data_IF_727826775363
#
_entry.id   IF_727826775363
#
_cell.length_a   1.000
_cell.length_b   1.000
_cell.length_c   1.000
_cell.angle_alpha   90.00
_cell.angle_beta   90.00
_cell.angle_gamma   90.00
#
_symmetry.space_group_name_H-M   'P 1'
#
loop_
_entity.id
_entity.type
_entity.pdbx_description
1 polymer ?
#
# COMPACT_ATOMS: atom_id res chain seq x y z
N UNK A 1 62.87 60.13 31.99
CA UNK A 1 62.47 60.25 30.86
C UNK A 1 61.62 59.11 30.05
N UNK A 2 60.37 59.92 29.50
CA UNK A 2 59.57 60.21 28.26
C UNK A 2 59.04 59.36 27.87
N UNK A 3 57.29 58.28 27.61
CA UNK A 3 56.72 59.39 27.72
C UNK A 3 55.30 57.83 27.63
N UNK A 4 54.49 58.11 28.47
CA UNK A 4 53.31 58.21 28.09
C UNK A 4 52.26 57.84 27.13
N UNK A 5 51.60 57.15 27.46
CA UNK A 5 49.98 57.80 28.21
C UNK A 5 48.52 57.38 26.78
N UNK A 6 47.93 56.35 27.28
CA UNK A 6 46.25 56.07 26.93
C UNK A 6 45.78 55.18 27.56
N UNK A 7 45.05 55.36 28.92
CA UNK A 7 44.02 55.80 29.64
C UNK A 7 42.87 55.32 29.19
N UNK A 8 42.65 54.19 30.83
CA UNK A 8 41.02 54.01 30.90
C UNK A 8 39.93 54.51 30.25
N UNK A 9 39.21 53.50 29.66
CA UNK A 9 37.81 53.99 30.01
C UNK A 9 36.71 52.87 29.89
N UNK A 10 36.25 52.67 30.83
CA UNK A 10 34.54 51.69 30.71
C UNK A 10 35.01 50.13 31.51
N UNK A 11 34.87 50.44 32.55
CA UNK A 11 34.37 49.26 33.70
C UNK A 11 33.09 49.22 33.03
N UNK A 12 31.98 47.88 33.29
CA UNK A 12 30.82 47.75 33.28
C UNK A 12 30.50 47.78 31.66
N UNK A 13 30.40 46.73 30.91
CA UNK A 13 28.83 45.84 30.69
C UNK A 13 29.02 44.56 30.80
N UNK A 14 28.58 44.09 31.59
CA UNK A 14 27.82 42.48 31.98
C UNK A 14 27.61 42.16 30.44
N UNK A 15 27.67 41.02 29.69
CA UNK A 15 27.25 40.23 28.34
C UNK A 15 27.27 38.48 28.78
N UNK A 16 26.46 38.44 29.85
CA UNK A 16 25.67 37.08 29.34
C UNK A 16 25.77 36.34 28.04
N UNK A 17 26.70 36.15 27.49
CA UNK A 17 26.02 35.77 26.38
C UNK A 17 25.17 34.04 26.82
N UNK A 18 24.08 34.25 26.42
CA UNK A 18 23.02 33.15 26.69
C UNK A 18 22.66 32.74 25.25
N UNK A 19 23.32 31.97 24.82
CA UNK A 19 23.38 31.44 23.41
C UNK A 19 21.32 31.06 23.46
N UNK A 20 20.60 31.86 22.71
CA UNK A 20 18.94 31.44 23.05
C UNK A 20 19.22 30.40 21.83
N UNK A 21 19.42 29.32 22.42
CA UNK A 21 18.64 28.28 20.78
C UNK A 21 17.28 28.28 20.50
N UNK A 22 17.58 29.14 19.16
CA UNK A 22 15.78 29.57 18.73
C UNK A 22 15.91 28.34 18.13
N UNK A 23 15.26 27.49 18.86
CA UNK A 23 14.40 25.87 18.25
C UNK A 23 13.54 26.57 17.24
N UNK A 24 13.35 26.75 16.31
CA UNK A 24 12.26 26.79 14.85
C UNK A 24 11.41 25.44 15.64
N UNK A 25 10.26 25.30 15.97
CA UNK A 25 9.03 24.62 15.61
C UNK A 25 9.43 24.08 14.48
N UNK A 26 9.86 22.86 14.35
CA UNK A 26 9.75 22.18 13.02
C UNK A 26 7.75 21.91 13.60
N UNK A 27 7.29 22.64 12.02
CA UNK A 27 5.87 21.88 11.67
C UNK A 27 5.49 20.63 11.39
N UNK A 28 4.98 20.33 12.75
CA UNK A 28 4.70 18.81 12.37
C UNK A 28 3.86 18.14 11.07
N UNK A 29 5.12 17.37 10.74
CA UNK A 29 4.17 17.14 9.31
C UNK A 29 3.17 16.33 9.40
N UNK A 30 2.04 17.04 8.64
CA UNK A 30 0.52 16.31 8.55
C UNK A 30 0.86 15.07 8.10
N UNK A 31 0.29 14.08 9.39
CA UNK A 31 0.16 12.92 8.77
C UNK A 31 -0.86 12.08 8.15
N UNK A 32 -1.69 13.25 7.75
CA UNK A 32 -2.63 12.67 7.27
C UNK A 32 -3.12 13.48 5.81
N UNK A 33 -2.34 14.03 4.92
CA UNK A 33 -2.15 15.30 4.26
C UNK A 33 -3.23 15.38 3.44
N UNK A 34 -4.15 14.18 2.66
CA UNK A 34 -5.02 14.01 2.00
C UNK A 34 -6.30 14.11 2.73
N UNK A 35 -6.44 14.33 3.83
CA UNK A 35 -7.82 14.38 4.61
C UNK A 35 -7.91 15.69 5.07
N UNK A 36 -9.25 16.13 4.62
CA UNK A 36 -9.69 17.45 5.24
C UNK A 36 -9.65 17.91 6.76
N UNK A 37 -9.39 18.70 7.32
CA UNK A 37 -9.21 19.12 8.62
C UNK A 37 -10.96 19.00 8.93
N UNK A 38 -10.97 17.74 9.48
CA UNK A 38 -13.07 17.06 10.19
C UNK A 38 -12.57 16.19 10.99
N UNK A 39 -13.99 15.77 11.64
CA UNK A 39 -13.94 15.09 12.50
C UNK A 39 -13.45 13.52 12.16
N UNK A 40 -13.47 13.17 11.12
CA UNK A 40 -12.79 11.66 10.76
C UNK A 40 -11.48 11.49 10.87
N UNK A 41 -10.64 12.76 10.67
CA UNK A 41 -9.20 12.95 10.49
C UNK A 41 -8.79 13.25 11.96
N UNK A 42 -9.65 13.60 12.50
CA UNK A 42 -9.36 13.94 14.11
C UNK A 42 -9.30 12.96 15.14
N UNK A 43 -10.43 11.83 14.23
CA UNK A 43 -10.94 11.07 15.41
C UNK A 43 -9.75 9.36 15.15
N UNK A 44 -8.85 9.51 14.03
CA UNK A 44 -7.65 8.86 14.04
C UNK A 44 -6.96 9.19 14.60
N UNK A 45 -6.26 10.47 14.32
CA UNK A 45 -5.13 11.29 15.08
C UNK A 45 -4.97 11.01 16.79
N UNK A 46 -6.37 11.27 16.49
CA UNK A 46 -6.88 11.07 18.51
C UNK A 46 -7.25 9.69 19.02
N UNK A 47 -7.44 8.88 18.10
CA UNK A 47 -6.82 7.50 18.43
C UNK A 47 -5.75 6.70 18.64
N UNK A 48 -5.11 6.98 17.38
CA UNK A 48 -3.32 6.84 17.34
C UNK A 48 -2.41 7.59 18.87
N UNK A 49 -2.52 8.59 18.91
CA UNK A 49 -2.30 9.11 19.91
C UNK A 49 -2.59 8.59 21.39
N UNK A 50 -3.96 8.63 21.55
CA UNK A 50 -4.38 7.86 22.96
C UNK A 50 -3.54 6.42 23.17
N UNK A 51 -3.38 5.40 22.50
CA UNK A 51 -3.23 4.24 22.75
C UNK A 51 -1.23 3.97 22.18
N UNK A 52 -1.12 4.86 21.68
CA UNK A 52 0.69 5.25 21.39
C UNK A 52 1.37 5.89 22.65
N UNK A 53 0.61 7.08 23.06
CA UNK A 53 1.01 7.92 24.28
C UNK A 53 1.86 6.98 25.25
N UNK A 54 3.18 6.84 25.98
CA UNK A 54 3.94 6.12 26.92
C UNK A 54 3.00 6.92 28.09
N UNK A 55 3.09 5.98 29.07
CA UNK A 55 2.63 6.51 30.38
C UNK A 55 1.24 6.41 30.52
N UNK A 56 0.28 6.54 29.26
CA UNK A 56 -1.04 7.20 29.41
C UNK A 56 -1.50 5.67 30.31
N UNK A 57 -2.82 5.74 30.81
CA UNK A 57 -3.89 4.31 31.55
C UNK A 57 -4.32 4.05 30.06
N UNK A 58 -4.40 4.34 28.52
CA UNK A 58 -4.77 3.63 27.30
C UNK A 58 -3.83 3.26 26.75
N UNK A 59 -2.63 3.67 27.04
CA UNK A 59 -1.65 2.94 26.51
C UNK A 59 -1.73 1.67 26.21
N UNK A 60 -1.28 0.68 24.50
CA UNK A 60 -1.29 0.06 24.41
C UNK A 60 0.04 -0.58 23.64
N UNK A 61 0.96 -1.65 24.21
CA UNK A 61 2.00 -1.95 23.78
C UNK A 61 2.16 -2.47 22.42
N UNK A 62 3.21 -1.96 21.58
CA UNK A 62 3.57 -2.41 20.43
C UNK A 62 2.75 -3.79 19.70
N UNK A 63 3.23 -4.90 20.13
CA UNK A 63 2.82 -6.65 20.09
C UNK A 63 1.38 -6.35 20.02
N UNK A 64 0.48 -5.20 20.49
CA UNK A 64 -0.78 -5.41 20.69
C UNK A 64 -2.04 -4.47 20.04
N UNK A 65 -0.93 -3.77 18.91
CA UNK A 65 -1.12 -2.66 18.36
C UNK A 65 -1.44 -3.28 17.23
N UNK A 66 -2.73 -4.13 17.02
CA UNK A 66 -3.34 -4.76 15.49
C UNK A 66 -4.43 -3.47 14.85
N UNK A 67 -3.86 -3.26 13.63
CA UNK A 67 -4.92 -2.99 13.24
C UNK A 67 -5.47 -4.10 11.68
N UNK A 68 -6.90 -4.00 11.69
CA UNK A 68 -7.41 -4.64 10.49
C UNK A 68 -8.28 -4.05 9.42
N UNK A 69 -8.32 -4.12 8.22
CA UNK A 69 -8.73 -3.25 6.87
C UNK A 69 -9.47 -4.67 5.76
N UNK A 70 -10.53 -4.43 5.54
CA UNK A 70 -10.87 -4.81 4.28
C UNK A 70 -10.60 -4.19 3.48
N UNK A 71 -10.22 -4.23 1.93
CA UNK A 71 -9.13 -4.44 0.93
C UNK A 71 -10.70 -3.50 -0.08
N UNK A 72 -11.56 -4.44 -0.37
CA UNK A 72 -12.91 -4.10 -1.84
C UNK A 72 -13.16 -3.25 -1.10
N UNK A 73 -13.51 -1.46 -1.85
CA UNK A 73 -14.04 -0.91 -1.33
C UNK A 73 -13.39 0.36 0.29
N UNK A 74 -12.77 -0.28 0.52
CA UNK A 74 -12.14 0.32 1.85
C UNK A 74 -10.33 0.74 1.94
N UNK A 75 -9.59 0.00 1.00
CA UNK A 75 -8.32 0.31 0.30
C UNK A 75 -8.58 0.77 -1.00
N UNK A 76 -9.14 -0.38 -1.83
CA UNK A 76 -9.42 0.43 -3.14
C UNK A 76 -10.54 0.53 -4.01
N UNK A 77 -10.84 0.77 -5.15
CA UNK A 77 -12.30 1.27 -5.56
C UNK A 77 -12.59 -0.66 -6.03
N UNK A 78 -14.19 -0.78 -5.44
CA UNK A 78 -14.37 -2.10 -5.42
C UNK A 78 -15.58 -1.97 -6.64
N UNK A 79 -15.93 -0.83 -7.80
CA UNK A 79 -16.88 -0.83 -8.52
C UNK A 79 -16.27 -0.24 -9.58
N UNK A 80 -17.09 -1.07 -10.81
CA UNK A 80 -18.81 -1.64 -10.66
C UNK A 80 -19.04 -3.16 -10.27
N UNK A 81 -17.50 -4.25 -10.60
CA UNK A 81 -17.00 -5.14 -9.69
C UNK A 81 -16.17 -5.41 -9.14
N UNK A 82 -16.10 -6.31 -7.72
CA UNK A 82 -14.81 -6.22 -7.31
C UNK A 82 -13.83 -6.86 -8.09
N UNK A 83 -12.68 -6.07 -7.59
CA UNK A 83 -11.83 -6.45 -8.73
C UNK A 83 -11.16 -8.28 -9.38
N UNK A 84 -11.31 -8.72 -8.02
CA UNK A 84 -10.91 -10.79 -8.30
C UNK A 84 -12.21 -10.80 -8.99
N UNK A 85 -13.08 -10.56 -9.41
CA UNK A 85 -14.56 -10.76 -10.07
C UNK A 85 -14.05 -10.87 -11.21
N UNK A 86 -13.66 -9.25 -11.79
CA UNK A 86 -13.04 -8.73 -12.92
C UNK A 86 -12.30 -9.74 -13.62
N UNK A 87 -11.36 -9.97 -12.47
CA UNK A 87 -9.84 -10.40 -13.15
C UNK A 87 -10.47 -12.01 -13.77
N UNK A 88 -11.26 -12.93 -12.72
CA UNK A 88 -12.07 -13.97 -13.24
C UNK A 88 -12.51 -14.05 -14.55
N UNK A 89 -13.58 -13.27 -14.79
CA UNK A 89 -14.34 -12.56 -15.78
C UNK A 89 -12.98 -12.99 -17.19
N UNK A 90 -12.08 -11.85 -16.96
CA UNK A 90 -10.97 -11.95 -17.98
C UNK A 90 -10.45 -12.72 -18.42
N UNK A 91 -9.74 -13.39 -16.99
CA UNK A 91 -9.55 -15.24 -17.56
C UNK A 91 -9.89 -15.99 -17.81
N UNK A 92 -11.38 -16.18 -18.07
CA UNK A 92 -12.47 -16.98 -18.99
C UNK A 92 -12.23 -16.70 -20.22
N UNK A 93 -12.48 -15.46 -20.61
CA UNK A 93 -12.76 -14.70 -21.74
C UNK A 93 -11.30 -15.45 -22.54
N UNK A 94 -9.88 -15.24 -22.27
CA UNK A 94 -8.67 -15.45 -22.45
C UNK A 94 -8.64 -16.85 -22.54
N UNK A 95 -9.27 -17.85 -21.90
CA UNK A 95 -9.19 -19.36 -21.57
C UNK A 95 -9.75 -19.85 -22.83
N UNK A 96 -10.82 -19.64 -22.59
CA UNK A 96 -12.37 -19.67 -23.31
C UNK A 96 -11.46 -20.44 -24.94
N UNK A 97 -10.50 -19.69 -25.94
CA UNK A 97 -10.17 -20.59 -27.00
C UNK A 97 -9.82 -21.59 -26.58
N UNK A 98 -8.91 -22.04 -25.79
CA UNK A 98 -7.91 -23.19 -25.45
C UNK A 98 -8.56 -23.84 -24.49
N UNK A 99 -10.32 -23.68 -24.16
CA UNK A 99 -11.29 -24.49 -23.60
C UNK A 99 -12.56 -24.38 -24.19
N UNK A 100 -12.82 -24.67 -25.45
CA UNK A 100 -13.58 -24.89 -26.41
C UNK A 100 -15.36 -25.19 -25.38
N UNK A 101 -15.45 -26.32 -24.54
CA UNK A 101 -16.20 -26.63 -23.96
C UNK A 101 -16.94 -26.26 -23.09
N UNK A 102 -16.15 -25.23 -22.62
CA UNK A 102 -16.45 -24.42 -21.71
C UNK A 102 -17.89 -23.36 -22.32
N UNK A 103 -17.84 -23.29 -23.41
CA UNK A 103 -19.12 -22.39 -24.08
C UNK A 103 -20.61 -23.22 -23.55
N UNK A 104 -20.13 -23.81 -23.13
CA UNK A 104 -21.92 -24.54 -23.07
C UNK A 104 -21.98 -24.65 -21.55
N UNK A 105 -21.21 -24.15 -21.00
CA UNK A 105 -21.33 -24.35 -19.42
C UNK A 105 -22.41 -22.65 -19.30
N UNK A 106 -23.77 -23.02 -18.65
CA UNK A 106 -24.23 -21.72 -18.31
C UNK A 106 -23.69 -20.94 -17.52
N UNK A 107 -22.95 -21.14 -16.71
CA UNK A 107 -22.05 -19.84 -16.10
C UNK A 107 -21.46 -18.90 -16.74
N UNK A 108 -20.59 -19.67 -17.40
CA UNK A 108 -19.64 -18.83 -18.76
C UNK A 108 -20.46 -18.46 -19.77
N UNK A 109 -21.95 -19.09 -20.12
CA UNK A 109 -22.48 -18.19 -20.89
C UNK A 109 -23.05 -17.08 -20.23
N UNK A 110 -23.50 -17.29 -19.17
CA UNK A 110 -23.88 -16.08 -18.13
C UNK A 110 -22.68 -14.68 -17.92
N UNK A 111 -21.56 -15.50 -17.61
CA UNK A 111 -20.16 -14.40 -17.46
C UNK A 111 -20.20 -13.60 -19.44
N UNK A 112 -20.19 -14.23 -20.44
CA UNK A 112 -19.96 -14.01 -21.62
C UNK A 112 -21.42 -12.90 -22.30
N UNK A 113 -22.07 -13.21 -21.61
CA UNK A 113 -23.31 -12.40 -21.84
C UNK A 113 -23.50 -10.89 -21.23
N UNK A 114 -23.15 -11.36 -19.64
CA UNK A 114 -22.91 -9.71 -18.85
C UNK A 114 -24.13 -10.15 -17.93
N UNK A 115 -24.63 -11.02 -18.22
CA UNK A 115 -25.89 -11.70 -17.21
C UNK A 115 -25.15 -12.05 -15.72
N UNK A 116 -24.32 -10.86 -14.74
CA UNK A 116 -24.82 -11.33 -13.64
C UNK A 116 -25.38 -11.31 -12.44
N UNK A 117 -27.25 -11.08 -12.73
CA UNK A 117 -27.89 -11.93 -12.15
C UNK A 117 -28.48 -13.43 -12.37
N UNK A 118 -27.60 -13.83 -13.48
CA UNK A 118 -27.45 -15.32 -13.12
C UNK A 118 -26.79 -15.79 -12.73
N UNK A 119 -25.19 -14.86 -12.63
CA UNK A 119 -24.33 -15.52 -11.84
C UNK A 119 -24.54 -15.46 -10.25
N UNK A 120 -25.21 -14.64 -9.72
CA UNK A 120 -25.43 -14.80 -8.48
C UNK A 120 -26.40 -15.44 -7.69
N UNK A 121 -27.56 -16.07 -8.80
CA UNK A 121 -28.67 -16.52 -8.52
C UNK A 121 -28.32 -18.13 -7.53
N UNK A 122 -28.69 -18.85 -7.07
CA UNK A 122 -28.57 -20.17 -6.54
C UNK A 122 -27.07 -20.03 -5.45
N UNK A 123 -27.08 -18.82 -4.83
CA UNK A 123 -26.69 -18.72 -3.68
C UNK A 123 -25.12 -18.19 -4.05
N UNK A 124 -24.88 -17.42 -5.15
CA UNK A 124 -23.33 -17.30 -5.92
C UNK A 124 -22.95 -18.31 -6.75
N UNK A 125 -24.04 -19.88 -6.53
CA UNK A 125 -22.86 -21.19 -7.55
C UNK A 125 -22.56 -20.57 -8.86
N UNK A 126 -23.31 -19.77 -9.83
CA UNK A 126 -22.39 -19.22 -11.11
C UNK A 126 -21.17 -18.68 -10.49
N UNK A 127 -21.11 -17.65 -9.88
CA UNK A 127 -19.46 -17.31 -9.46
C UNK A 127 -18.42 -17.97 -8.67
N UNK A 128 -19.08 -19.07 -7.88
CA UNK A 128 -18.09 -20.18 -7.33
C UNK A 128 -18.02 -21.06 -8.29
N UNK A 129 -18.65 -20.59 -9.47
CA UNK A 129 -18.20 -22.06 -11.03
C UNK A 129 -17.00 -21.45 -11.25
N UNK A 130 -17.35 -20.21 -11.92
CA UNK A 130 -16.02 -19.07 -12.37
C UNK A 130 -15.03 -19.00 -11.78
N UNK A 131 -15.22 -18.90 -10.51
CA UNK A 131 -13.45 -18.98 -9.50
C UNK A 131 -13.29 -20.48 -9.76
N UNK A 132 -13.87 -21.42 -9.85
CA UNK A 132 -13.54 -22.86 -9.89
C UNK A 132 -12.86 -22.94 -11.14
N UNK A 133 -13.01 -22.41 -12.45
CA UNK A 133 -12.62 -22.76 -13.90
C UNK A 133 -11.26 -21.74 -14.11
N UNK A 134 -10.61 -20.59 -12.87
CA UNK A 134 -10.07 -20.11 -13.36
C UNK A 134 -8.82 -19.89 -12.09
N UNK A 135 -8.94 -20.66 -11.14
CA UNK A 135 -8.21 -20.90 -9.69
C UNK A 135 -7.99 -22.06 -9.51
N UNK A 136 -8.96 -23.13 -9.67
CA UNK A 136 -9.01 -24.75 -8.90
C UNK A 136 -7.88 -25.26 -10.25
N UNK A 137 -7.01 -25.95 -9.61
CA UNK A 137 -5.79 -27.32 -10.32
C UNK A 137 -4.56 -26.35 -10.41
N UNK A 138 -4.60 -24.93 -10.41
CA UNK A 138 -3.08 -24.03 -10.38
C UNK A 138 -2.31 -24.21 -9.02
N UNK A 139 -1.05 -23.99 -9.16
CA UNK A 139 -0.22 -24.18 -8.24
C UNK A 139 -0.21 -22.78 -7.99
N UNK A 140 0.12 -22.50 -6.38
CA UNK A 140 0.36 -20.96 -6.38
C UNK A 140 0.71 -19.68 -6.87
N UNK A 141 2.11 -20.48 -8.02
CA UNK A 141 3.23 -19.07 -8.36
C UNK A 141 2.50 -19.32 -10.26
N UNK A 142 1.63 -20.21 -10.06
CA UNK A 142 1.01 -20.02 -11.40
C UNK A 142 -0.26 -19.24 -11.66
N UNK A 143 -1.28 -19.34 -10.34
CA UNK A 143 -1.99 -18.20 -10.23
C UNK A 143 -1.61 -16.96 -9.74
N UNK A 144 -0.54 -16.74 -8.99
CA UNK A 144 0.44 -15.22 -8.92
C UNK A 144 0.75 -14.82 -10.59
N UNK A 145 1.63 -15.61 -11.03
CA UNK A 145 1.63 -15.45 -12.36
C UNK A 145 0.68 -14.82 -13.30
N UNK A 146 -0.37 -15.04 -13.37
CA UNK A 146 -1.85 -14.67 -14.09
C UNK A 146 -2.04 -13.65 -13.50
N UNK A 147 -2.35 -13.14 -12.38
CA UNK A 147 -2.79 -12.03 -11.16
C UNK A 147 -1.89 -11.32 -11.64
N UNK A 148 -0.52 -11.27 -11.73
CA UNK A 148 0.77 -10.46 -12.75
C UNK A 148 0.63 -9.73 -13.78
N UNK A 149 0.01 -10.72 -14.24
CA UNK A 149 -0.32 -10.35 -15.76
C UNK A 149 -1.72 -9.74 -16.31
N UNK A 150 -2.41 -9.90 -15.75
CA UNK A 150 -3.88 -9.54 -15.20
C UNK A 150 -3.82 -7.77 -15.11
N UNK A 151 -2.98 -7.74 -13.53
CA UNK A 151 -2.46 -6.23 -13.51
C UNK A 151 -1.65 -5.59 -14.04
N UNK A 152 -1.09 -6.12 -14.71
CA UNK A 152 -0.04 -5.42 -15.83
C UNK A 152 -0.98 -4.75 -16.77
N UNK A 153 -2.26 -5.59 -17.19
CA UNK A 153 -2.54 -4.76 -18.56
C UNK A 153 -4.09 -4.04 -18.52
N UNK A 154 -4.66 -5.04 -17.62
CA UNK A 154 -5.83 -4.57 -17.29
C UNK A 154 -6.18 -3.28 -16.90
N UNK A 155 -7.21 -2.73 -17.52
CA UNK A 155 -7.42 -1.12 -17.00
C UNK A 155 -9.04 -0.64 -16.73
N UNK A 156 -9.09 -0.20 -15.22
CA UNK A 156 -10.78 0.43 -15.11
C UNK A 156 -11.49 0.90 -15.82
N UNK A 157 -12.71 0.27 -16.11
CA UNK A 157 -13.89 0.56 -17.48
C UNK A 157 -13.83 2.20 -17.31
N UNK A 158 -14.09 2.94 -15.90
CA UNK A 158 -14.27 4.41 -16.06
C UNK A 158 -13.00 5.15 -15.37
N UNK A 159 -12.01 4.83 -15.12
CA UNK A 159 -10.81 5.74 -14.95
C UNK A 159 -9.63 5.42 -15.84
N UNK A 160 -10.05 4.37 -16.72
CA UNK A 160 -9.08 4.55 -17.93
C UNK A 160 -7.02 3.90 -17.46
N UNK A 161 -7.32 3.34 -16.64
CA UNK A 161 -5.77 3.19 -15.34
C UNK A 161 -6.04 1.74 -15.16
N UNK A 162 -4.50 1.43 -14.20
CA UNK A 162 -4.46 0.37 -13.89
C UNK A 162 -5.03 -0.07 -12.27
N UNK A 163 -5.58 -1.32 -12.21
CA UNK A 163 -6.17 -1.28 -11.08
C UNK A 163 -5.78 -1.09 -9.61
N UNK A 164 -4.50 -1.38 -9.96
CA UNK A 164 -3.80 -0.87 -8.51
C UNK A 164 -3.66 0.53 -8.86
N UNK A 165 -4.17 1.58 -9.51
CA UNK A 165 -4.10 2.96 -9.64
C UNK A 165 -5.11 3.27 -8.79
N UNK A 166 -6.25 2.68 -8.54
CA UNK A 166 -7.98 3.38 -8.20
C UNK A 166 -8.10 3.26 -6.82
N UNK A 167 -6.76 2.82 -5.83
CA UNK A 167 -6.43 2.98 -4.43
C UNK A 167 -6.36 3.93 -4.03
N UNK A 168 -6.93 4.26 -2.93
CA UNK A 168 -7.64 5.53 -2.27
C UNK A 168 -6.57 5.68 -1.19
N UNK A 169 -5.94 7.42 -1.61
CA UNK A 169 -4.63 8.11 -0.93
C UNK A 169 -4.49 8.07 0.49
N UNK A 170 -6.08 8.54 0.39
CA UNK A 170 -5.88 8.96 2.13
C UNK A 170 -6.15 7.69 3.62
N UNK A 171 -6.12 6.21 2.44
CA UNK A 171 -5.87 5.43 3.27
C UNK A 171 -4.51 4.67 3.14
N UNK A 172 -4.27 5.43 2.07
CA UNK A 172 -2.33 4.66 2.21
C UNK A 172 -1.70 5.79 3.47
N UNK A 173 -2.63 6.45 3.35
CA UNK A 173 -1.83 7.59 4.59
C UNK A 173 -1.98 7.30 6.12
N UNK A 174 -3.26 6.41 6.53
CA UNK A 174 -3.71 5.81 7.18
C UNK A 174 -2.96 4.81 7.53
N UNK A 175 -2.74 4.15 7.00
CA UNK A 175 -1.82 2.82 6.71
C UNK A 175 -0.33 3.26 6.93
N UNK A 176 0.26 4.38 6.75
CA UNK A 176 1.55 4.67 6.96
C UNK A 176 1.57 5.48 8.13
N UNK A 177 0.83 5.80 9.07
CA UNK A 177 0.58 6.54 10.06
C UNK A 177 0.39 5.68 11.09
N UNK A 178 -0.42 4.61 10.97
CA UNK A 178 -0.58 3.47 11.82
C UNK A 178 1.01 2.88 12.08
N UNK A 179 1.41 2.38 10.98
CA UNK A 179 2.83 1.26 10.71
C UNK A 179 4.27 2.33 11.48
N UNK A 180 3.91 3.82 11.51
CA UNK A 180 5.00 4.39 12.23
C UNK A 180 4.45 4.95 13.71
N UNK A 181 3.63 4.43 13.48
CA UNK A 181 3.33 4.09 15.53
C UNK A 181 3.21 2.92 16.27
N UNK A 182 4.17 2.15 15.30
CA UNK A 182 3.91 0.25 15.58
C UNK A 182 3.00 -0.47 15.57
N UNK A 183 1.85 0.07 15.24
CA UNK A 183 0.76 -0.85 14.47
C UNK A 183 1.49 -2.02 13.66
N UNK A 184 0.66 -2.81 13.18
CA UNK A 184 0.68 -3.93 12.37
C UNK A 184 -0.52 -3.96 11.83
N UNK A 185 -0.12 -3.37 10.35
CA UNK A 185 -1.80 -3.33 9.61
C UNK A 185 -1.97 -4.70 8.90
N UNK A 186 -2.98 -5.00 9.39
CA UNK A 186 -3.69 -6.63 8.53
C UNK A 186 -4.68 -6.16 7.40
N UNK A 187 -4.93 -7.17 6.14
CA UNK A 187 -5.41 -7.14 5.66
C UNK A 187 -6.92 -8.32 5.66
N UNK A 188 -8.26 -8.20 5.79
CA UNK A 188 -9.40 -9.04 6.51
C UNK A 188 -10.20 -8.85 5.21
N UNK A 189 -10.89 -9.85 4.38
CA UNK A 189 -11.53 -9.55 3.01
C UNK A 189 -12.37 -10.65 2.74
N UNK A 190 -13.29 -10.52 2.13
CA UNK A 190 -13.82 -11.44 1.29
C UNK A 190 -13.56 -11.76 0.10
N UNK A 191 -12.35 -10.86 -0.28
CA UNK A 191 -11.46 -11.18 -1.57
C UNK A 191 -10.65 -12.57 -1.80
N UNK A 192 -10.47 -13.32 -2.50
CA UNK A 192 -8.79 -14.47 -2.18
C UNK A 192 -7.65 -14.21 -1.64
N UNK A 193 -7.70 -14.91 -0.83
CA UNK A 193 -5.89 -14.38 -0.06
C UNK A 193 -4.85 -14.48 -1.09
N UNK A 194 -4.83 -15.49 -2.21
CA UNK A 194 -3.50 -15.37 -2.77
C UNK A 194 -3.99 -14.06 -3.96
N UNK A 195 -5.48 -13.85 -4.40
CA UNK A 195 -5.14 -12.50 -5.14
C UNK A 195 -4.69 -11.39 -4.37
N UNK A 196 -4.84 -11.37 -3.49
CA UNK A 196 -4.26 -10.05 -2.71
C UNK A 196 -3.45 -9.96 -2.18
N UNK A 197 -2.64 -10.58 -2.09
CA UNK A 197 -1.09 -11.52 -1.72
C UNK A 197 0.30 -11.16 -3.14
N UNK A 198 -0.31 -11.02 -4.40
CA UNK A 198 0.04 -10.74 -5.55
C UNK A 198 1.37 -9.34 -5.64
N UNK A 199 -0.53 -8.53 -4.88
CA UNK A 199 0.06 -6.49 -5.19
C UNK A 199 0.17 -6.13 -3.81
N UNK A 200 -0.62 -6.58 -2.73
CA UNK A 200 -0.91 -5.81 -1.52
C UNK A 200 0.35 -5.03 -0.85
N UNK A 201 1.55 -6.52 -0.64
CA UNK A 201 2.69 -5.51 -0.67
C UNK A 201 3.51 -4.45 -0.95
N UNK A 202 3.51 -4.57 -2.45
CA UNK A 202 4.02 -3.15 -3.21
C UNK A 202 3.16 -2.23 -2.99
N UNK A 203 1.71 -2.81 -2.75
CA UNK A 203 0.50 -1.48 -3.15
C UNK A 203 0.05 -0.74 -1.95
N UNK A 204 0.60 -1.61 -0.34
CA UNK A 204 -0.20 -0.97 0.63
C UNK A 204 0.90 -1.06 1.50
N UNK A 205 2.01 -1.97 1.61
CA UNK A 205 2.94 -2.09 2.11
C UNK A 205 2.52 -3.31 3.48
N UNK A 206 1.92 -4.11 2.98
CA UNK A 206 1.34 -4.93 3.65
C UNK A 206 1.51 -6.42 3.45
N UNK A 207 1.71 -7.44 3.61
CA UNK A 207 3.33 -8.47 3.68
C UNK A 207 2.27 -9.77 3.14
N UNK A 208 2.60 -10.24 2.49
CA UNK A 208 1.63 -11.69 2.60
C UNK A 208 1.39 -12.15 3.91
N UNK A 209 1.50 -12.36 4.67
CA UNK A 209 1.68 -13.14 5.99
C UNK A 209 0.46 -12.54 6.86
N UNK A 210 0.31 -10.75 6.68
CA UNK A 210 -0.68 -10.15 7.05
C UNK A 210 -2.06 -9.84 6.57
N UNK A 211 -2.53 -10.80 5.35
CA UNK A 211 -3.49 -10.77 4.34
C UNK A 211 -4.17 -12.16 4.70
N UNK A 212 -5.20 -12.09 5.28
CA UNK A 212 -6.66 -12.53 5.43
C UNK A 212 -7.54 -12.80 4.57
N UNK A 213 -7.89 -13.53 3.82
CA UNK A 213 -8.99 -13.80 3.07
C UNK A 213 -9.18 -14.83 2.36
N UNK A 214 -10.30 -15.50 1.82
CA UNK A 214 -10.59 -16.50 1.48
C UNK A 214 -10.21 -17.40 0.55
N UNK A 215 -10.64 -18.29 1.27
CA UNK A 215 -8.98 -19.72 0.43
C UNK A 215 -10.21 -21.16 0.30
N UNK A 216 -9.17 -21.74 -0.39
CA UNK A 216 -9.54 -23.00 -0.75
C UNK A 216 -8.74 -24.13 -0.15
N UNK A 217 -8.74 -25.15 0.37
CA UNK A 217 -7.50 -26.11 0.90
C UNK A 217 -6.70 -26.55 -0.38
N UNK A 218 -5.15 -26.05 0.41
CA UNK A 218 -3.77 -26.51 -1.26
C UNK A 218 -3.65 -28.16 -0.57
N UNK A 219 -3.77 -28.84 -1.81
CA UNK A 219 -3.51 -29.91 -1.80
C UNK A 219 -1.49 -30.24 -2.08
N UNK A 220 -0.95 -30.84 -1.25
CA UNK A 220 0.67 -31.08 -1.42
C UNK A 220 0.93 -32.94 -2.28
N UNK A 221 1.49 -33.13 -3.24
CA UNK A 221 1.69 -33.89 -3.84
C UNK A 221 3.45 -33.69 -4.49
N UNK A 222 3.81 -35.04 -4.60
CA UNK A 222 5.13 -34.89 -5.14
C UNK A 222 4.50 -35.25 -6.72
N UNK A 223 4.66 -33.99 -7.86
CA UNK A 223 4.38 -34.36 -8.94
C UNK A 223 5.50 -34.40 -9.74
N UNK A 224 5.93 -35.95 -10.27
CA UNK A 224 7.16 -36.55 -10.86
C UNK A 224 8.44 -35.88 -9.99
N UNK A 225 8.33 -36.32 -8.82
CA UNK A 225 9.48 -36.18 -7.64
C UNK A 225 9.70 -34.67 -7.01
N UNK A 226 9.07 -33.87 -7.69
CA UNK A 226 8.83 -32.20 -7.09
C UNK A 226 7.27 -32.18 -6.05
N UNK A 227 7.82 -31.21 -5.09
CA UNK A 227 7.12 -31.12 -3.81
C UNK A 227 5.78 -30.10 -4.84
N UNK A 228 5.19 -30.08 -4.85
CA UNK A 228 3.87 -29.24 -5.15
C UNK A 228 2.80 -29.13 -4.75
N UNK A 229 2.16 -28.25 -4.80
CA UNK A 229 1.12 -27.52 -3.96
C UNK A 229 -0.07 -27.37 -5.23
N UNK A 230 -0.99 -27.78 -4.64
CA UNK A 230 -2.07 -27.18 -5.46
C UNK A 230 -3.69 -26.79 -4.89
N UNK A 231 -4.08 -25.83 -5.83
CA UNK A 231 -5.05 -25.21 -5.33
C UNK A 231 -6.43 -25.43 -5.08
N UNK A 232 -7.03 -26.18 -4.67
CA UNK A 232 -8.52 -26.72 -4.09
C UNK A 232 -9.28 -26.16 -4.66
N UNK A 233 -10.72 -26.57 -4.18
CA UNK A 233 -11.94 -25.86 -3.57
C UNK A 233 -12.40 -26.29 -2.96
N UNK A 234 -11.82 -27.61 -2.23
CA UNK A 234 -11.97 -28.49 -0.91
C UNK A 234 -11.96 -27.80 0.00
N UNK A 235 -12.61 -27.56 0.96
CA UNK A 235 -13.32 -26.84 2.76
C UNK A 235 -13.22 -25.27 2.23
N UNK A 236 -13.67 -24.38 1.54
CA UNK A 236 -13.75 -23.20 1.47
C UNK A 236 -14.07 -22.34 2.43
N UNK A 237 -13.16 -22.01 2.97
CA UNK A 237 -13.08 -20.62 3.94
C UNK A 237 -13.71 -19.28 3.25
N UNK A 238 -14.68 -18.82 3.81
CA UNK A 238 -15.06 -17.47 3.20
C UNK A 238 -14.83 -16.58 4.47
N UNK A 239 -14.14 -15.47 3.99
CA UNK A 239 -13.60 -14.16 5.21
C UNK A 239 -14.61 -13.01 4.90
N UNK A 240 -15.53 -13.28 4.78
CA UNK A 240 -16.81 -12.40 4.67
C UNK A 240 -17.53 -11.91 5.70
N UNK A 241 -18.58 -11.15 6.54
CA UNK A 241 -19.20 -11.07 7.44
C UNK A 241 -18.98 -11.47 8.75
N UNK A 242 -19.42 -12.79 9.50
CA UNK A 242 -19.03 -13.57 10.90
C UNK A 242 -17.83 -13.94 10.46
N UNK A 243 -17.50 -14.42 9.21
CA UNK A 243 -16.16 -15.13 8.47
C UNK A 243 -15.23 -14.18 9.02
N UNK A 244 -14.95 -13.06 9.21
CA UNK A 244 -13.95 -11.96 9.32
C UNK A 244 -13.42 -12.09 10.97
N UNK A 245 -14.35 -11.99 11.66
CA UNK A 245 -13.70 -11.82 12.87
C UNK A 245 -13.44 -13.42 13.63
N UNK A 246 -13.85 -14.77 12.67
CA UNK A 246 -13.25 -16.04 12.92
C UNK A 246 -11.77 -16.66 12.50
N UNK A 247 -11.71 -15.64 11.28
CA UNK A 247 -10.19 -15.48 10.24
C UNK A 247 -9.19 -14.68 11.32
N UNK A 248 -9.77 -13.47 11.78
CA UNK A 248 -8.97 -12.86 12.73
C UNK A 248 -8.41 -13.79 13.91
N UNK A 249 -9.33 -14.28 14.46
CA UNK A 249 -9.34 -15.03 15.44
C UNK A 249 -7.88 -15.90 15.67
N UNK A 250 -7.99 -16.61 13.83
CA UNK A 250 -7.22 -18.00 13.78
C UNK A 250 -6.14 -17.96 13.20
N UNK A 251 -5.95 -16.35 12.34
CA UNK A 251 -4.58 -16.08 12.13
C UNK A 251 -4.02 -15.42 12.80
N UNK A 252 -4.42 -14.16 13.36
CA UNK A 252 -3.60 -13.15 14.11
C UNK A 252 -3.45 -13.51 15.26
N UNK A 253 -4.42 -14.66 16.31
CA UNK A 253 -4.50 -14.78 17.50
C UNK A 253 -5.01 -13.95 18.49
N UNK A 254 -5.43 -12.37 17.81
CA UNK A 254 -5.18 -11.30 18.93
C UNK A 254 -6.34 -10.35 18.50
N UNK A 255 -7.33 -9.98 19.11
CA UNK A 255 -8.00 -9.45 18.75
C UNK A 255 -7.57 -7.82 18.21
N UNK A 256 -8.19 -7.51 17.19
CA UNK A 256 -7.57 -5.98 17.04
C UNK A 256 -8.06 -4.96 17.66
N UNK A 257 -7.16 -3.92 17.79
CA UNK A 257 -7.84 -2.46 18.26
C UNK A 257 -8.01 -1.57 17.54
N UNK A 258 -7.67 -1.33 16.33
CA UNK A 258 -8.93 -0.79 14.87
C UNK A 258 -9.25 -1.60 13.82
N UNK A 259 -10.03 -0.89 13.40
CA UNK A 259 -11.03 -1.55 11.98
C UNK A 259 -11.70 -0.71 11.34
N UNK A 260 -11.16 -0.70 9.90
CA UNK A 260 -11.35 0.12 8.91
C UNK A 260 -12.34 -1.01 8.15
N UNK A 261 -13.68 -0.47 7.16
CA UNK A 261 -14.55 -1.29 6.04
C UNK A 261 -15.42 -0.16 5.44
N UNK A 262 -16.22 -0.73 4.74
CA UNK A 262 -16.91 -0.23 4.05
C UNK A 262 -18.61 -0.54 3.78
N UNK A 263 -18.90 -1.73 4.39
CA UNK A 263 -19.54 -2.43 4.11
C UNK A 263 -20.54 -3.24 5.20
N UNK A 264 -21.70 -3.63 4.95
CA UNK A 264 -22.74 -4.24 6.00
C UNK A 264 -21.95 -5.98 6.08
N UNK A 265 -20.36 -5.99 5.00
CA UNK A 265 -20.04 -7.40 5.32
C UNK A 265 -18.94 -7.04 6.26
N UNK A 266 -18.78 -6.20 6.84
CA UNK A 266 -17.55 -5.48 8.00
C UNK A 266 -18.17 -5.42 9.01
N UNK A 267 -19.76 -5.52 9.28
CA UNK A 267 -20.38 -4.98 10.63
C UNK A 267 -19.46 -6.47 11.07
N UNK A 268 -19.49 -7.74 11.52
CA UNK A 268 -19.14 -8.51 12.43
C UNK A 268 -17.78 -8.40 12.67
N UNK A 269 -16.89 -7.87 11.47
CA UNK A 269 -15.64 -7.28 12.13
C UNK A 269 -15.39 -5.76 12.72
N UNK A 270 -16.57 -5.41 12.69
CA UNK A 270 -16.06 -3.88 13.48
C UNK A 270 -16.64 -4.57 15.21
N UNK A 271 -17.79 -4.82 14.74
CA UNK A 271 -18.38 -5.65 16.23
C UNK A 271 -17.33 -6.26 17.09
N UNK A 272 -16.40 -6.96 16.46
CA UNK A 272 -15.31 -7.83 17.30
C UNK A 272 -14.53 -6.97 17.41
N UNK A 273 -13.94 -5.92 16.83
CA UNK A 273 -12.92 -5.08 17.22
C UNK A 273 -13.50 -3.93 18.16
N UNK A 274 -14.62 -3.37 17.91
CA UNK A 274 -14.97 -2.28 19.09
C UNK A 274 -15.88 -2.91 20.40
N UNK A 275 -16.39 -3.66 20.19
CA UNK A 275 -17.72 -4.12 21.58
C UNK A 275 -17.06 -4.54 22.57
N UNK A 276 -17.05 -4.08 23.71
CA UNK A 276 -15.91 -5.14 25.14
C UNK A 276 -14.88 -5.18 24.52
N UNK A 277 -14.01 -4.41 24.16
CA UNK A 277 -12.80 -4.72 23.86
C UNK A 277 -11.70 -4.25 25.51
N UNK A 278 -11.04 -5.02 25.43
CA UNK A 278 -10.14 -4.67 26.74
C UNK A 278 -9.31 -4.08 26.48
N UNK A 279 -8.95 -3.26 25.65
CA UNK A 279 -8.28 -2.23 25.02
C UNK A 279 -9.18 -0.96 24.54
N UNK A 280 -8.69 0.34 24.71
CA UNK A 280 -9.18 1.41 23.75
C UNK A 280 -9.15 0.85 22.20
N UNK A 281 -10.35 1.42 21.38
CA UNK A 281 -10.75 0.69 20.27
C UNK A 281 -11.21 1.49 19.41
N UNK A 282 -10.70 1.32 18.01
CA UNK A 282 -11.47 2.27 17.07
C UNK A 282 -12.20 1.71 15.64
N UNK A 283 -13.16 1.81 15.36
CA UNK A 283 -14.17 1.49 14.08
C UNK A 283 -14.42 2.75 13.55
N UNK A 284 -14.12 2.68 12.03
CA UNK A 284 -13.64 3.40 10.81
C UNK A 284 -15.25 2.99 9.91
N UNK A 285 -15.53 3.63 9.04
CA UNK A 285 -16.58 3.25 7.49
C UNK A 285 -16.47 4.26 6.50
N UNK A 286 -15.99 3.68 5.34
CA UNK A 286 -15.66 4.23 4.36
C UNK A 286 -16.97 4.34 3.82
N UNK A 287 -17.34 5.73 3.66
CA UNK A 287 -19.25 5.53 3.26
C UNK A 287 -18.79 6.55 1.86
N UNK A 288 -19.31 5.82 0.83
CA UNK A 288 -18.67 6.10 -0.77
C UNK A 288 -20.15 6.84 -1.31
N UNK A 289 -19.50 8.61 -1.16
CA UNK A 289 -20.77 9.62 -1.24
C UNK A 289 -20.10 10.35 -2.34
N UNK A 290 -19.11 10.12 -3.20
CA UNK A 290 -18.39 10.78 -4.23
C UNK A 290 -18.75 10.69 -5.86
N UNK A 291 -19.98 10.77 -6.56
CA UNK A 291 -20.02 9.83 -7.58
C UNK A 291 -19.39 10.88 -9.11
N UNK A 292 -18.70 11.94 -8.45
CA UNK A 292 -17.88 12.66 -9.42
C UNK A 292 -16.54 12.20 -9.70
N UNK A 293 -15.85 12.20 -8.54
CA UNK A 293 -14.46 11.62 -8.22
C UNK A 293 -14.19 10.44 -8.17
N UNK A 294 -15.15 9.77 -7.68
CA UNK A 294 -15.01 7.93 -7.45
C UNK A 294 -16.79 7.30 -8.22
N UNK A 295 -17.23 6.70 -6.94
CA UNK A 295 -18.75 6.25 -7.52
C UNK A 295 -19.30 6.69 -6.18
N UNK A 296 -20.94 6.12 -6.50
CA UNK A 296 -21.71 7.11 -4.99
C UNK A 296 -22.76 5.99 -4.86
N UNK A 297 -22.71 5.08 -3.31
CA UNK A 297 -23.22 3.86 -3.45
C UNK A 297 -23.39 3.65 -2.00
N UNK A 298 -24.75 2.89 -1.61
CA UNK A 298 -24.88 2.56 0.29
C UNK A 298 -26.04 1.38 0.06
N UNK A 299 -26.80 1.78 -0.12
CA UNK A 299 -27.96 0.39 0.34
C UNK A 299 -28.41 -0.45 -1.15
N UNK A 300 -28.16 0.23 -2.05
CA UNK A 300 -28.64 -0.49 -3.71
C UNK A 300 -27.60 -0.52 -4.77
N UNK A 301 -25.73 -1.10 -4.23
CA UNK A 301 -25.61 -1.07 -5.23
C UNK A 301 -25.25 -2.08 -5.76
N UNK A 302 -24.90 -1.53 -7.08
CA UNK A 302 -25.17 -3.06 -8.84
C UNK A 302 -23.91 -4.24 -8.59
N UNK A 303 -23.72 -4.44 -7.40
CA UNK A 303 -22.86 -5.60 -7.14
C UNK A 303 -22.11 -5.63 -5.81
N UNK A 304 -21.28 -5.16 -5.10
CA UNK A 304 -20.52 -5.09 -3.79
C UNK A 304 -21.05 -3.71 -3.01
N UNK A 305 -20.65 -4.08 -2.06
CA UNK A 305 -20.22 -3.01 -1.28
C UNK A 305 -21.40 -2.44 -0.19
N UNK A 306 -22.40 -2.87 -0.35
CA UNK A 306 -24.01 -2.82 0.57
C UNK A 306 -23.28 -2.51 1.92
N UNK A 307 -24.43 -0.76 2.11
CA UNK A 307 -24.21 -0.21 2.78
C UNK A 307 -25.18 -0.27 4.21
N UNK A 308 -25.88 -0.81 5.01
CA UNK A 308 -26.81 -0.02 5.32
C UNK A 308 -26.84 -0.38 6.84
N UNK A 309 -27.29 -1.57 7.56
CA UNK A 309 -26.76 -2.25 9.09
C UNK A 309 -25.59 -1.57 9.70
N UNK A 310 -24.61 -1.88 9.00
CA UNK A 310 -23.54 -1.03 9.55
C UNK A 310 -23.72 0.19 9.62
N UNK A 311 -23.38 0.85 9.02
CA UNK A 311 -24.26 2.65 8.82
C UNK A 311 -25.10 3.11 9.74
N UNK A 312 -26.32 2.17 9.89
CA UNK A 312 -27.50 2.42 11.03
C UNK A 312 -26.56 2.05 12.47
N UNK A 313 -25.84 0.99 12.76
CA UNK A 313 -25.29 0.94 13.93
C UNK A 313 -24.28 1.84 14.37
N UNK A 314 -23.55 2.41 13.02
CA UNK A 314 -22.72 3.44 13.31
C UNK A 314 -22.65 4.69 14.68
N UNK A 315 -23.69 5.47 14.79
CA UNK A 315 -23.79 6.65 15.77
C UNK A 315 -23.33 5.40 17.23
N UNK A 316 -24.62 4.70 17.39
CA UNK A 316 -24.23 3.52 18.43
C UNK A 316 -23.31 3.22 19.21
N UNK A 317 -22.51 2.40 18.03
CA UNK A 317 -20.82 2.01 18.29
C UNK A 317 -20.33 2.88 18.63
N UNK A 318 -20.00 4.22 18.22
CA UNK A 318 -19.12 5.02 17.96
C UNK A 318 -18.52 4.77 17.09
N UNK A 319 -18.38 4.29 15.91
CA UNK A 319 -18.26 4.17 14.33
C UNK A 319 -17.64 5.19 13.71
N UNK A 320 -16.74 5.83 13.77
CA UNK A 320 -16.42 6.90 12.77
C UNK A 320 -16.93 6.46 11.29
N UNK A 321 -17.99 7.81 10.90
CA UNK A 321 -18.07 7.57 9.09
C UNK A 321 -17.67 8.29 8.65
N UNK A 322 -16.55 8.05 7.70
CA UNK A 322 -16.22 8.61 6.53
C UNK A 322 -16.88 9.30 5.83
N UNK A 323 -17.45 10.11 5.45
CA UNK A 323 -17.92 10.68 4.38
C UNK A 323 -16.94 11.13 2.90
N UNK A 324 -16.82 10.33 2.18
CA UNK A 324 -15.86 10.30 1.12
C UNK A 324 -15.93 11.73 -0.03
N UNK A 325 -16.91 12.31 -0.33
CA UNK A 325 -17.19 13.40 -0.74
C UNK A 325 -16.44 14.81 -0.37
N UNK A 326 -16.55 14.81 1.13
CA UNK A 326 -16.66 15.88 2.20
C UNK A 326 -15.28 15.85 2.96
N UNK A 327 -14.58 14.63 2.88
CA UNK A 327 -13.59 14.23 3.96
C UNK A 327 -11.86 13.91 3.59
N UNK A 328 -12.44 13.61 2.36
CA UNK A 328 -11.41 13.47 1.78
C UNK A 328 -11.06 14.55 0.70
N UNK A 329 -9.82 15.21 0.27
CA UNK A 329 -8.60 16.37 -0.94
C UNK A 329 -9.21 15.79 -2.06
N UNK A 330 -8.18 14.25 -2.11
CA UNK A 330 -8.10 13.46 -2.99
C UNK A 330 -7.92 12.08 -2.77
N UNK A 331 -9.46 11.06 -3.98
CA UNK A 331 -9.36 10.03 -3.54
C UNK A 331 -8.27 8.99 -3.92
N UNK A 332 -7.32 9.04 -5.40
CA UNK A 332 -6.29 8.19 -5.85
C UNK A 332 -5.41 8.92 -5.82
N UNK A 333 -3.94 8.32 -5.77
CA UNK A 333 -3.29 8.92 -6.01
C UNK A 333 -2.71 9.71 -6.77
N UNK A 334 -2.65 11.17 -7.47
CA UNK A 334 -2.44 11.53 -8.78
C UNK A 334 -1.39 10.91 -9.97
N UNK A 335 -1.98 10.73 -10.95
CA UNK A 335 -2.12 10.45 -12.26
C UNK A 335 -0.71 9.65 -12.12
N UNK A 336 -0.67 7.87 -11.98
CA UNK A 336 0.38 6.68 -12.16
C UNK A 336 0.72 6.58 -13.75
N UNK A 337 0.05 7.83 -14.51
CA UNK A 337 1.18 8.36 -15.80
C UNK A 337 2.36 8.64 -15.44
N UNK A 338 2.64 8.98 -14.25
CA UNK A 338 3.74 9.73 -13.44
C UNK A 338 4.16 8.77 -12.34
N UNK A 339 5.79 8.53 -12.77
CA UNK A 339 6.11 7.12 -12.26
C UNK A 339 7.19 8.17 -10.80
N UNK A 340 6.62 9.00 -10.29
CA UNK A 340 6.87 9.89 -9.23
C UNK A 340 6.35 8.90 -7.98
N UNK A 341 5.16 8.48 -8.10
CA UNK A 341 4.67 7.89 -7.00
C UNK A 341 5.30 6.48 -6.64
N UNK A 342 5.46 5.76 -7.63
CA UNK A 342 6.42 4.65 -7.65
C UNK A 342 7.24 4.67 -7.20
N UNK A 343 8.20 5.42 -7.38
CA UNK A 343 9.79 5.64 -6.85
C UNK A 343 10.02 6.12 -5.06
N UNK A 344 8.91 6.92 -4.71
CA UNK A 344 8.75 7.64 -3.99
C UNK A 344 9.98 6.65 -2.75
N UNK A 345 10.84 7.38 -1.39
CA UNK A 345 10.81 6.74 -0.75
C UNK A 345 11.97 6.22 -1.03
N UNK A 346 13.10 5.67 -0.28
CA UNK A 346 14.54 5.15 0.14
C UNK A 346 14.39 3.64 -0.52
N UNK A 347 15.68 3.67 -1.35
CA UNK A 347 16.24 2.79 -1.93
C UNK A 347 17.88 2.28 -1.92
N UNK A 348 17.85 0.99 -1.89
CA UNK A 348 19.53 0.96 -1.49
C UNK A 348 19.66 0.79 -2.78
N UNK A 349 21.14 0.86 -3.21
CA UNK A 349 21.49 0.53 -4.99
C UNK A 349 22.79 -1.05 -4.44
N UNK A 350 22.06 -1.76 -5.36
CA UNK A 350 22.72 -3.34 -4.94
C UNK A 350 23.84 -3.64 -6.46
N UNK A 351 23.47 -2.85 -7.41
CA UNK A 351 24.63 -3.09 -8.68
C UNK A 351 24.44 -1.24 -9.36
N UNK A 352 25.87 -1.18 -9.42
CA UNK A 352 25.71 -0.02 -10.45
C UNK A 352 26.61 -0.83 -11.71
N UNK A 353 26.17 -0.49 -12.96
CA UNK A 353 26.83 -0.14 -14.33
C UNK A 353 27.50 -2.04 -14.33
N UNK A 354 26.94 -3.10 -13.87
CA UNK A 354 27.19 -4.43 -14.16
C UNK A 354 28.32 -4.73 -13.08
N UNK A 355 28.37 -4.56 -12.02
CA UNK A 355 29.37 -4.43 -10.78
C UNK A 355 28.17 -3.96 -9.33
N UNK A 356 28.49 -4.79 -8.28
CA UNK A 356 27.94 -4.79 -7.46
C UNK A 356 28.72 -3.86 -6.19
N UNK A 357 27.70 -3.19 -5.60
CA UNK A 357 28.05 -2.30 -4.33
C UNK A 357 28.93 -2.89 -3.10
N UNK A 358 29.90 -2.14 -2.60
CA UNK A 358 30.11 -2.48 -1.14
C UNK A 358 29.11 -2.60 -0.37
N UNK A 359 28.90 -4.01 0.68
CA UNK A 359 27.73 -4.22 1.34
C UNK A 359 27.94 -3.46 2.60
N UNK A 360 29.04 -3.23 3.20
CA UNK A 360 29.48 -2.36 4.61
C UNK A 360 29.02 -0.73 4.37
N UNK A 361 29.04 -0.14 2.95
CA UNK A 361 29.30 1.44 2.74
C UNK A 361 27.88 1.46 1.59
N UNK A 362 26.81 1.51 1.95
CA UNK A 362 25.51 1.69 1.29
C UNK A 362 25.66 2.58 0.38
N UNK A 363 25.33 2.71 -0.95
CA UNK A 363 24.72 4.07 -1.56
C UNK A 363 23.28 3.75 -1.79
N UNK A 364 22.60 4.71 -1.55
CA UNK A 364 21.63 5.05 -1.82
C UNK A 364 20.75 5.94 -2.51
N UNK A 365 19.49 6.19 -2.61
CA UNK A 365 18.76 6.68 -3.36
C UNK A 365 17.20 7.18 -2.97
N UNK A 366 17.04 8.29 -2.25
CA UNK A 366 15.63 9.01 -1.63
C UNK A 366 15.15 9.70 -2.99
N UNK A 367 13.76 9.68 -3.47
CA UNK A 367 13.11 10.35 -4.10
C UNK A 367 12.09 10.71 -3.28
N UNK A 368 12.10 12.29 -3.17
CA UNK A 368 11.15 12.88 -2.58
C UNK A 368 10.09 13.71 -3.16
N UNK A 369 8.31 13.52 -2.63
CA UNK A 369 7.37 13.73 -3.81
C UNK A 369 7.44 15.37 -4.15
N UNK A 370 8.67 15.83 -3.94
CA UNK A 370 8.97 17.14 -4.27
C UNK A 370 9.60 17.73 -5.48
N UNK A 371 10.02 16.08 -6.08
CA UNK A 371 11.30 15.97 -7.33
C UNK A 371 12.59 15.31 -6.72
N UNK A 372 13.21 15.89 -5.33
CA UNK A 372 13.91 16.10 -5.13
C UNK A 372 14.82 14.43 -4.92
N UNK A 373 16.12 14.34 -5.43
CA UNK A 373 16.62 13.27 -5.00
C UNK A 373 18.13 13.21 -4.63
N UNK A 374 18.20 12.68 -3.35
CA UNK A 374 19.09 12.99 -2.56
C UNK A 374 19.26 11.34 -1.80
N UNK A 375 20.90 11.29 -1.78
CA UNK A 375 21.16 9.78 -0.46
C UNK A 375 22.77 9.78 -0.33
N UNK A 376 23.20 8.72 -0.30
CA UNK A 376 24.55 8.63 -0.28
C UNK A 376 25.23 7.79 -1.21
N UNK A 377 26.45 8.34 -2.13
CA UNK A 377 26.93 7.43 -2.76
C UNK A 377 28.38 6.65 -2.39
N UNK A 378 28.14 6.31 -0.82
CA UNK A 378 28.91 5.30 0.15
C UNK A 378 29.95 6.29 0.15
N UNK A 379 30.28 7.37 0.25
CA UNK A 379 31.70 8.46 0.52
C UNK A 379 30.88 9.53 0.87
N UNK A 380 30.01 10.20 -0.10
CA UNK A 380 29.44 11.34 0.11
C UNK A 380 28.38 11.55 0.03
N UNK A 381 27.52 12.19 0.79
CA UNK A 381 25.98 12.56 0.51
C UNK A 381 26.00 13.43 -0.64
N UNK A 382 24.86 12.98 -1.26
CA UNK A 382 24.47 13.79 -2.84
C UNK A 382 22.78 14.55 -2.48
N UNK A 383 22.62 15.53 -3.62
CA UNK A 383 21.23 16.09 -3.80
C UNK A 383 21.27 16.46 -5.06
N UNK A 384 19.94 16.91 -5.34
CA UNK A 384 19.37 17.27 -6.67
C UNK A 384 17.94 16.87 -7.15
N UNK A 385 17.11 17.28 -8.58
CA UNK A 385 16.61 17.22 -8.95
C UNK A 385 16.55 15.77 -9.50
N UNK A 386 15.46 15.20 -9.79
CA UNK A 386 14.74 13.81 -10.69
C UNK A 386 13.32 14.54 -10.84
N UNK A 387 13.47 14.41 -12.59
CA UNK A 387 12.35 14.35 -13.39
C UNK A 387 11.91 13.07 -13.43
N UNK A 388 10.30 12.78 -12.76
CA UNK A 388 9.76 11.34 -13.17
C UNK A 388 8.92 11.27 -13.80
N UNK A 389 8.46 10.57 -14.77
CA UNK A 389 7.34 10.42 -15.93
C UNK A 389 6.69 9.53 -15.99
N UNK A 390 5.94 8.65 -15.80
CA UNK A 390 6.01 7.55 -16.52
C UNK A 390 6.87 6.32 -15.72
N UNK A 391 7.30 5.88 -16.94
CA UNK A 391 8.37 4.97 -16.56
C UNK A 391 9.67 5.74 -16.95
N UNK A 392 9.82 6.86 -17.34
CA UNK A 392 10.99 7.75 -16.98
C UNK A 392 11.65 8.10 -15.93
N UNK A 393 12.52 8.31 -15.90
CA UNK A 393 13.50 8.80 -14.65
C UNK A 393 14.50 9.33 -15.46
N UNK A 394 14.91 10.77 -15.23
CA UNK A 394 15.96 11.63 -15.46
C UNK A 394 17.14 12.54 -14.54
N UNK A 395 17.98 12.24 -14.17
CA UNK A 395 18.20 12.91 -13.10
C UNK A 395 19.09 14.43 -13.67
N UNK A 396 18.55 15.16 -12.61
CA UNK A 396 19.16 16.81 -13.29
C UNK A 396 20.75 16.86 -12.49
N UNK A 397 21.04 18.00 -12.49
CA UNK A 397 22.40 18.03 -12.15
C UNK A 397 22.82 17.49 -10.83
N UNK A 398 23.35 16.64 -9.88
CA UNK A 398 23.44 16.58 -8.71
C UNK A 398 25.13 17.24 -7.96
N UNK A 399 24.21 17.80 -6.81
CA UNK A 399 25.52 18.42 -6.10
C UNK A 399 25.77 17.31 -4.96
N UNK A 400 27.13 16.83 -4.90
CA UNK A 400 28.25 16.31 -3.85
C UNK A 400 28.74 16.83 -2.74
N UNK A 401 28.81 16.57 -1.67
CA UNK A 401 29.75 16.72 -1.07
C UNK A 401 31.50 16.21 -1.23
N UNK A 402 32.70 16.90 -0.97
CA UNK A 402 33.58 16.85 -1.05
C UNK A 402 34.94 16.04 -0.13
N UNK A 403 34.06 15.07 0.21
CA UNK A 403 35.04 13.83 1.65
C UNK A 403 35.71 13.21 0.69
N UNK A 404 37.18 13.22 1.02
CA UNK A 404 37.87 11.90 0.33
C UNK A 404 37.42 11.05 0.97
N UNK A 405 37.88 9.53 0.63
CA UNK A 405 37.45 8.37 0.54
C UNK A 405 38.68 7.20 0.25
N UNK A 406 38.74 5.70 0.73
CA UNK A 406 39.11 4.81 -0.18
C UNK A 406 39.51 4.74 -1.66
N UNK A 407 39.95 4.43 -2.04
CA UNK A 407 39.71 4.53 -3.81
C UNK A 407 38.68 3.98 -4.12
N UNK A 408 38.35 2.59 -3.53
CA UNK A 408 37.48 1.52 -4.06
C UNK A 408 35.99 2.20 -3.95
N UNK A 409 35.96 3.23 -3.00
CA UNK A 409 34.61 3.57 -2.10
C UNK A 409 34.35 4.84 -3.77
N UNK A 410 35.73 5.75 -4.10
CA UNK A 410 35.90 6.70 -4.57
C UNK A 410 35.67 6.58 -6.35
N UNK A 411 35.34 5.46 -6.44
CA UNK A 411 35.64 4.22 -7.72
C UNK A 411 34.17 4.23 -8.09
N UNK A 412 33.25 3.99 -6.76
CA UNK A 412 31.95 3.55 -6.84
C UNK A 412 31.18 4.75 -6.70
N UNK A 413 31.53 5.57 -6.02
CA UNK A 413 30.95 7.26 -5.93
C UNK A 413 30.55 7.53 -7.77
N UNK A 414 31.68 7.39 -7.87
CA UNK A 414 32.18 7.57 -9.89
C UNK A 414 31.49 6.98 -10.34
N UNK A 415 31.12 5.43 -10.40
CA UNK A 415 29.94 5.11 -11.05
C UNK A 415 29.02 5.24 -11.03
N UNK A 416 28.32 5.63 -9.90
CA UNK A 416 26.91 6.24 -9.68
C UNK A 416 27.05 7.45 -10.46
N UNK A 417 27.51 8.60 -10.14
CA UNK A 417 27.01 9.44 -10.75
C UNK A 417 27.08 9.20 -12.45
N UNK A 418 28.32 8.77 -12.98
CA UNK A 418 27.88 8.36 -14.24
C UNK A 418 27.39 7.83 -14.54
N UNK A 419 26.56 7.00 -14.24
CA UNK A 419 25.52 5.74 -14.74
C UNK A 419 24.38 6.78 -14.82
N UNK A 420 24.03 7.23 -13.23
CA UNK A 420 22.94 8.19 -13.23
C UNK A 420 22.86 9.62 -13.90
N UNK A 421 24.07 10.52 -15.19
CA UNK A 421 23.89 11.66 -15.90
C UNK A 421 23.12 10.38 -17.10
N UNK A 422 22.61 9.07 -17.27
CA UNK A 422 22.58 8.16 -18.47
C UNK A 422 21.03 7.30 -18.45
N UNK A 423 20.52 7.90 -17.09
CA UNK A 423 19.52 7.20 -16.83
C UNK A 423 18.11 8.01 -17.36
N UNK A 424 17.24 7.41 -18.32
CA UNK A 424 16.33 8.08 -18.86
C UNK A 424 14.48 6.99 -18.11
N UNK A 425 15.20 6.03 -17.90
CA UNK A 425 13.70 5.01 -17.43
C UNK A 425 13.77 4.40 -16.08
N UNK A 426 12.94 3.62 -15.92
CA UNK A 426 12.94 2.77 -14.80
C UNK A 426 11.71 1.64 -15.26
N UNK A 427 12.07 0.69 -14.30
CA UNK A 427 11.07 -0.75 -14.93
C UNK A 427 11.46 -1.70 -13.32
N UNK A 428 10.75 -1.54 -12.86
CA UNK A 428 10.12 -2.51 -11.41
C UNK A 428 10.44 -4.22 -11.92
N UNK A 429 10.92 -4.98 -11.19
CA UNK A 429 11.13 -6.19 -11.18
C UNK A 429 10.47 -6.97 -10.32
N UNK A 430 11.39 -7.88 -9.66
CA UNK A 430 10.67 -8.89 -8.56
C UNK A 430 10.27 -7.98 -7.23
N UNK A 431 9.25 -7.74 -6.84
CA UNK A 431 8.76 -7.22 -5.43
C UNK A 431 9.83 -6.50 -4.78
N UNK A 432 9.73 -5.31 -4.51
CA UNK A 432 11.10 -4.56 -4.45
C UNK A 432 12.07 -4.18 -4.83
N UNK A 433 12.41 -4.61 -6.02
CA UNK A 433 13.13 -4.72 -7.00
C UNK A 433 13.10 -3.27 -8.06
N UNK A 434 14.01 -2.33 -8.00
CA UNK A 434 14.03 -1.42 -9.27
C UNK A 434 14.87 -1.29 -10.07
N UNK A 435 15.12 -1.68 -11.53
CA UNK A 435 16.09 -1.49 -12.27
C UNK A 435 16.04 0.07 -13.24
N UNK A 436 17.23 0.67 -13.17
CA UNK A 436 17.07 1.85 -14.18
C UNK A 436 17.98 1.74 -15.16
N UNK A 437 16.69 2.31 -16.32
CA UNK A 437 17.35 1.74 -17.68
C UNK A 437 18.44 3.13 -18.44
N UNK A 438 19.31 2.91 -19.26
CA UNK A 438 20.03 3.76 -19.80
C UNK A 438 19.51 3.80 -21.15
N UNK A 439 19.86 4.84 -21.90
CA UNK A 439 19.52 4.62 -23.91
C UNK A 439 19.35 4.25 -24.16
N UNK A 440 20.04 2.96 -24.23
CA UNK A 440 19.69 1.87 -24.66
C UNK A 440 19.04 0.39 -24.27
N UNK A 441 18.48 0.70 -23.32
CA UNK A 441 17.84 0.39 -22.72
C UNK A 441 18.59 -1.16 -21.67
N UNK A 442 19.41 -0.53 -21.34
CA UNK A 442 20.47 -1.46 -20.09
C UNK A 442 20.30 -1.33 -19.24
N UNK A 443 20.38 -2.03 -18.14
CA UNK A 443 20.43 -1.77 -16.79
C UNK A 443 21.52 -1.45 -16.12
N UNK A 444 21.46 0.11 -16.21
CA UNK A 444 22.23 1.11 -15.80
C UNK A 444 22.53 0.93 -13.72
N UNK A 445 21.90 0.39 -13.40
CA UNK A 445 21.49 -0.02 -12.11
C UNK A 445 20.56 -0.87 -11.36
N UNK A 446 20.60 -1.72 -10.62
CA UNK A 446 19.95 -2.34 -9.36
C UNK A 446 19.58 -1.98 -8.42
N UNK A 447 18.08 -1.75 -7.60
CA UNK A 447 18.02 -1.14 -6.24
C UNK A 447 16.91 -1.84 -6.06
N UNK A 448 16.73 -2.13 -4.69
CA UNK A 448 16.14 -3.07 -3.04
C UNK A 448 15.30 -1.95 -2.58
N UNK A 449 14.15 -1.94 -2.16
CA UNK A 449 13.66 -1.22 -0.91
C UNK A 449 14.32 -1.34 -0.13
N UNK A 450 14.46 0.27 0.19
CA UNK A 450 15.28 0.10 2.37
C UNK A 450 14.44 -0.11 3.10
#
# INVERSE_FOLDING_TARGET
MIQQNAVEAMKTVCSLLIFALLSTPVAAQDSLPSWNDGASKQAIVAFVKKVTTEGSESFVPAAERIAVFDNDGTLWCEFPLPNQATFAFDEIKRLLPENPVWKDDPAVTALVSGDVAALKADHNAGLIKIIALTHAGLTPDEFDERVQNWLATAKHPKFDCAYTNVIYQPMLEVLNYLRANDFETWIVSGGGKDFMRVFAEATYGIPPQQIIGSYGKLKYELKEGKPTLTKTLDSLFVDDKEGKPVGIAQFIGRRPIACFGNSDGDQAMMEYTTIDNPRPSFGLIVHHTDAEREYAYDANPTSSGKLTTALDAAPQRGWTVVDMKQDWKTVFPDDPKDGTSSLIGEWLVEDIAGKGVVDRVQTTVNFSADGTASGSTGVNRYSGKADIDGNKLTFGSLATTRMAGPAALMDQEQRFLTAAETIVAFEFGEPGIVYFLDNNANRAMKLSKK
#
